data_IF_948040215552
#
_entry.id   IF_948040215552
#
_cell.length_a   1.000
_cell.length_b   1.000
_cell.length_c   1.000
_cell.angle_alpha   90.00
_cell.angle_beta   90.00
_cell.angle_gamma   90.00
#
_symmetry.space_group_name_H-M   'P 1'
#
loop_
_entity.id
_entity.type
_entity.pdbx_description
1 polymer ?
#
# COMPACT_ATOMS: atom_id res chain seq x y z
N UNK A 1 -10.92 -5.22 -9.49
CA UNK A 1 -10.45 -4.11 -9.19
C UNK A 1 -11.15 -3.16 -9.67
N UNK A 2 -11.22 -3.16 -11.36
CA UNK A 2 -11.43 -2.56 -12.08
C UNK A 2 -13.27 -2.00 -12.49
N UNK A 3 -13.97 -3.13 -11.95
CA UNK A 3 -15.56 -3.32 -11.99
C UNK A 3 -15.66 -2.37 -10.50
N UNK A 4 -15.02 -2.83 -9.50
CA UNK A 4 -15.27 -1.90 -7.92
C UNK A 4 -14.96 -0.69 -8.66
N UNK A 5 -14.00 0.23 -8.98
CA UNK A 5 -13.60 1.13 -8.96
C UNK A 5 -14.83 1.96 -10.06
N UNK A 6 -15.72 1.56 -10.81
CA UNK A 6 -16.44 2.15 -11.77
C UNK A 6 -18.05 1.51 -10.86
N UNK A 7 -18.03 0.55 -10.13
CA UNK A 7 -19.53 0.62 -9.45
C UNK A 7 -19.60 0.76 -8.36
N UNK A 8 -18.67 0.89 -7.28
CA UNK A 8 -18.27 1.55 -5.80
C UNK A 8 -17.97 2.92 -5.53
N UNK A 9 -18.67 3.77 -4.98
CA UNK A 9 -18.21 4.94 -4.68
C UNK A 9 -16.82 4.78 -3.51
N UNK A 10 -16.01 5.77 -3.54
CA UNK A 10 -14.57 6.44 -2.54
C UNK A 10 -15.99 6.12 -1.12
N UNK A 11 -16.95 6.63 -0.84
CA UNK A 11 -17.47 6.45 0.45
C UNK A 11 -17.82 5.06 0.88
N UNK A 12 -18.44 4.06 0.11
CA UNK A 12 -18.96 3.11 -0.21
C UNK A 12 -17.57 2.15 0.41
N UNK A 13 -16.60 2.03 -0.64
CA UNK A 13 -15.25 1.77 -0.02
C UNK A 13 -14.71 1.97 1.27
N UNK A 14 -14.93 3.41 1.60
CA UNK A 14 -14.35 3.70 3.05
C UNK A 14 -15.08 2.58 4.44
N UNK A 15 -16.41 3.07 4.10
CA UNK A 15 -17.38 2.01 4.90
C UNK A 15 -17.08 0.58 4.73
N UNK A 16 -16.83 0.01 3.84
CA UNK A 16 -16.86 -1.62 3.46
C UNK A 16 -15.46 -1.53 3.95
N UNK A 17 -14.68 -0.70 3.61
CA UNK A 17 -13.37 -1.40 4.17
C UNK A 17 -13.44 -1.22 6.28
N UNK A 18 -13.69 -0.59 6.61
CA UNK A 18 -14.28 0.11 8.17
C UNK A 18 -15.13 -1.40 8.61
N UNK A 19 -15.81 -1.71 7.94
CA UNK A 19 -16.48 -2.62 8.58
C UNK A 19 -15.70 -4.47 7.92
N UNK A 20 -15.59 -4.37 7.42
CA UNK A 20 -14.38 -5.35 6.86
C UNK A 20 -13.10 -5.29 7.63
N UNK A 21 -12.40 -4.82 8.11
CA UNK A 21 -11.37 -4.60 8.91
C UNK A 21 -11.33 -4.46 10.42
N UNK A 22 -12.82 -4.06 10.91
CA UNK A 22 -13.50 -4.49 11.94
C UNK A 22 -13.31 -6.10 12.45
N UNK A 23 -14.07 -6.92 11.42
CA UNK A 23 -14.38 -8.08 11.94
C UNK A 23 -13.30 -9.14 11.20
N UNK A 24 -12.00 -8.84 11.03
CA UNK A 24 -11.00 -9.25 10.56
C UNK A 24 -9.95 -9.27 11.68
N UNK A 25 -9.75 -8.23 12.33
CA UNK A 25 -8.89 -7.79 13.70
C UNK A 25 -9.91 -8.32 14.78
N UNK A 26 -11.05 -8.20 14.65
CA UNK A 26 -11.68 -9.25 15.93
C UNK A 26 -11.30 -10.90 15.70
N UNK A 27 -11.71 -11.20 14.40
CA UNK A 27 -11.34 -12.78 14.15
C UNK A 27 -9.56 -12.89 14.31
N UNK A 28 -8.86 -11.53 14.02
CA UNK A 28 -7.28 -12.15 14.62
C UNK A 28 -7.48 -12.34 15.79
N UNK A 29 -7.61 -11.46 16.84
CA UNK A 29 -7.91 -11.55 18.78
C UNK A 29 -8.33 -12.79 18.65
N UNK A 30 -9.07 -13.70 17.91
CA UNK A 30 -9.89 -14.62 18.56
C UNK A 30 -8.88 -16.09 18.36
N UNK A 31 -8.20 -16.03 17.08
CA UNK A 31 -7.26 -16.94 16.48
C UNK A 31 -6.33 -16.79 17.14
N UNK A 32 -5.39 -15.58 17.81
CA UNK A 32 -4.82 -15.49 18.97
C UNK A 32 -3.12 -15.99 18.42
N UNK A 33 -2.78 -16.20 16.99
CA UNK A 33 -1.41 -17.20 16.85
C UNK A 33 -0.36 -16.23 16.92
N UNK A 34 0.85 -16.34 16.95
CA UNK A 34 2.03 -15.92 16.88
C UNK A 34 3.08 -16.78 16.18
N UNK A 35 3.65 -15.57 15.53
CA UNK A 35 4.81 -16.19 14.17
C UNK A 35 6.17 -15.64 14.94
N UNK A 36 7.18 -16.69 14.58
CA UNK A 36 8.79 -16.38 14.09
C UNK A 36 9.23 -15.54 13.20
N UNK A 37 9.71 -14.40 12.89
CA UNK A 37 10.10 -13.63 11.86
C UNK A 37 11.89 -14.10 11.96
N UNK A 38 12.16 -14.47 11.31
CA UNK A 38 13.31 -15.45 10.98
C UNK A 38 14.78 -14.32 10.64
N UNK A 39 14.16 -12.97 9.83
CA UNK A 39 14.95 -12.39 9.22
C UNK A 39 15.12 -10.51 10.56
N UNK A 40 14.24 -11.02 11.42
CA UNK A 40 14.21 -9.60 12.57
C UNK A 40 14.62 -10.43 13.86
N UNK A 41 14.33 -11.95 13.68
CA UNK A 41 14.93 -12.65 14.96
C UNK A 41 13.47 -12.61 16.16
N UNK A 42 12.81 -12.26 16.18
CA UNK A 42 11.12 -11.70 16.61
C UNK A 42 10.39 -12.88 16.66
N UNK A 43 9.96 -12.84 17.65
CA UNK A 43 8.00 -13.71 17.69
C UNK A 43 6.98 -12.74 18.53
N UNK A 44 5.78 -12.59 17.35
CA UNK A 44 5.35 -11.52 17.26
C UNK A 44 3.58 -11.49 17.11
N UNK A 45 2.99 -11.19 17.28
CA UNK A 45 1.54 -11.51 17.34
C UNK A 45 0.99 -11.26 15.82
N UNK A 46 0.57 -12.41 15.31
CA UNK A 46 -0.03 -12.28 13.78
C UNK A 46 -1.07 -12.25 13.61
N UNK A 47 -2.15 -12.85 14.79
CA UNK A 47 -3.68 -13.06 14.33
C UNK A 47 -3.96 -13.98 13.39
N UNK A 48 -4.58 -13.79 12.47
CA UNK A 48 -5.41 -14.31 11.60
C UNK A 48 -4.42 -14.04 9.88
N UNK A 49 -3.49 -13.34 10.47
CA UNK A 49 -2.18 -13.62 9.32
C UNK A 49 -1.15 -14.36 8.79
N UNK A 50 -0.30 -14.62 8.16
CA UNK A 50 1.01 -15.27 7.65
C UNK A 50 1.87 -13.86 8.46
N UNK A 51 1.79 -12.80 8.39
CA UNK A 51 3.50 -12.21 9.45
C UNK A 51 2.40 -11.50 10.17
N UNK A 52 3.20 -10.33 11.00
CA UNK A 52 3.10 -9.56 11.91
C UNK A 52 2.98 -7.94 11.21
N UNK A 53 3.68 -8.05 10.06
CA UNK A 53 3.82 -6.80 8.86
C UNK A 53 2.14 -6.89 8.66
N UNK A 54 1.56 -7.84 7.71
CA UNK A 54 0.07 -7.64 6.94
C UNK A 54 -0.63 -7.50 8.36
N UNK A 55 -0.66 -7.94 9.44
CA UNK A 55 -1.82 -7.21 10.70
C UNK A 55 -1.48 -6.07 10.97
N UNK A 56 0.14 -5.28 10.88
CA UNK A 56 0.20 -3.99 11.22
C UNK A 56 -0.74 -3.20 9.71
N UNK A 57 -0.59 -3.75 8.78
CA UNK A 57 -1.04 -3.01 7.68
C UNK A 57 -2.13 -3.00 7.40
N UNK A 58 -3.16 -3.77 8.04
CA UNK A 58 -4.42 -3.91 8.07
C UNK A 58 -5.20 -3.15 9.52
N UNK A 59 -4.61 -3.20 10.81
CA UNK A 59 -4.61 -2.31 11.59
C UNK A 59 -4.43 -0.70 11.03
N UNK A 60 -3.04 -0.38 10.46
CA UNK A 60 -3.20 0.88 9.85
C UNK A 60 -4.27 1.50 8.88
N UNK A 61 -4.54 0.30 7.87
CA UNK A 61 -5.84 0.77 6.88
C UNK A 61 -7.18 1.27 8.41
N UNK A 62 -7.39 0.57 8.95
CA UNK A 62 -8.43 0.43 10.08
C UNK A 62 -8.41 2.26 10.54
N UNK A 63 -7.39 2.67 10.92
CA UNK A 63 -6.82 3.71 11.68
C UNK A 63 -7.00 4.68 10.31
N UNK A 64 -6.60 4.62 9.29
CA UNK A 64 -6.34 5.06 8.34
C UNK A 64 -7.80 5.98 7.88
N UNK A 65 -8.46 4.76 7.28
CA UNK A 65 -10.25 4.64 7.05
C UNK A 65 -11.16 5.56 8.07
N UNK A 66 -10.86 5.29 9.39
CA UNK A 66 -11.67 5.68 10.24
C UNK A 66 -11.25 6.92 10.46
N UNK A 67 -10.35 7.79 10.83
CA UNK A 67 -9.66 9.35 10.60
C UNK A 67 -10.69 9.79 9.34
N UNK A 68 -10.45 9.22 8.07
CA UNK A 68 -11.10 9.77 6.48
C UNK A 68 -12.22 9.73 6.70
N UNK A 69 -13.04 8.78 7.47
CA UNK A 69 -14.63 8.87 7.39
C UNK A 69 -14.61 10.11 8.33
N UNK A 70 -14.60 10.07 9.76
CA UNK A 70 -14.97 10.92 10.70
C UNK A 70 -14.61 12.85 9.92
N UNK A 71 -13.53 12.78 9.06
CA UNK A 71 -13.37 13.89 7.97
C UNK A 71 -14.30 14.16 7.10
N UNK A 72 -14.69 13.43 6.73
CA UNK A 72 -15.13 13.73 5.13
C UNK A 72 -16.70 13.32 5.15
N UNK A 73 -17.03 12.05 5.93
CA UNK A 73 -18.36 11.40 5.63
C UNK A 73 -19.44 11.87 6.46
N UNK A 74 -18.81 11.25 7.68
CA UNK A 74 -19.73 11.93 9.04
C UNK A 74 -19.46 12.60 9.76
N UNK A 75 -20.50 14.01 10.60
CA UNK A 75 -19.43 14.89 11.83
C UNK A 75 -20.73 14.28 12.66
N UNK A 76 -19.87 14.30 13.73
CA UNK A 76 -20.81 14.09 15.17
C UNK A 76 -20.53 12.49 16.46
N UNK A 77 -21.31 12.85 17.29
CA UNK A 77 -21.39 11.78 18.43
C UNK A 77 -21.44 9.79 17.77
N UNK A 78 -22.33 9.78 17.03
CA UNK A 78 -22.93 8.62 16.55
C UNK A 78 -21.71 8.19 15.40
N UNK A 79 -21.05 9.01 14.81
CA UNK A 79 -19.85 8.33 13.45
C UNK A 79 -18.89 8.37 14.78
N UNK A 80 -18.53 9.25 15.42
CA UNK A 80 -17.56 8.69 17.02
C UNK A 80 -17.32 7.59 17.87
N UNK A 81 -18.69 7.33 17.86
CA UNK A 81 -19.32 6.00 18.71
C UNK A 81 -18.85 4.88 17.76
N UNK A 82 -19.31 4.54 16.52
CA UNK A 82 -19.04 3.69 15.37
C UNK A 82 -17.61 3.40 15.21
N UNK A 83 -17.07 4.54 15.13
CA UNK A 83 -15.12 4.64 14.80
C UNK A 83 -14.39 3.83 15.68
N UNK A 84 -14.71 4.59 16.77
CA UNK A 84 -13.55 4.62 18.33
C UNK A 84 -13.41 3.42 18.35
N UNK A 85 -14.41 2.23 18.89
CA UNK A 85 -13.46 0.70 18.76
C UNK A 85 -12.84 0.38 17.84
N UNK A 86 -12.98 0.21 16.63
CA UNK A 86 -12.01 0.25 15.42
C UNK A 86 -11.16 0.85 15.74
N UNK A 87 -10.74 2.65 15.88
CA UNK A 87 -9.53 2.92 16.07
C UNK A 87 -8.98 2.23 17.22
N UNK A 88 -9.47 2.18 18.61
CA UNK A 88 -9.37 1.71 19.75
C UNK A 88 -8.12 -0.10 19.15
N UNK A 89 -9.12 -0.64 18.75
CA UNK A 89 -8.90 -2.06 18.26
C UNK A 89 -7.52 -2.14 17.21
N UNK A 90 -7.59 -0.94 16.08
CA UNK A 90 -6.34 -1.04 15.22
C UNK A 90 -5.18 -0.53 16.23
N UNK A 91 -5.43 0.42 16.98
CA UNK A 91 -4.33 0.71 17.45
C UNK A 91 -3.41 0.01 18.67
N UNK A 92 -3.99 -0.49 19.25
CA UNK A 92 -3.35 -2.09 20.32
C UNK A 92 -3.05 -3.34 18.98
N UNK A 93 -3.67 -3.54 17.93
CA UNK A 93 -3.40 -4.43 17.33
C UNK A 93 -2.14 -4.09 16.93
N UNK A 94 -1.94 -2.76 16.25
CA UNK A 94 -0.76 -2.36 15.54
C UNK A 94 0.74 -2.06 16.76
N UNK A 95 0.05 -1.68 17.67
CA UNK A 95 1.49 -1.86 18.64
C UNK A 95 1.61 -3.52 19.25
N UNK A 96 0.92 -4.33 19.09
CA UNK A 96 1.10 -5.63 19.65
C UNK A 96 1.98 -6.54 18.55
N UNK A 97 1.33 -5.78 17.08
CA UNK A 97 2.23 -6.27 16.49
C UNK A 97 3.28 -6.16 16.34
N UNK A 98 4.02 -5.36 16.50
CA UNK A 98 5.42 -4.51 16.51
C UNK A 98 6.18 -4.23 14.87
N UNK A 99 5.09 -4.06 13.82
CA UNK A 99 5.35 -3.91 12.74
C UNK A 99 5.75 -2.49 12.58
N UNK A 100 7.04 -1.75 12.88
CA UNK A 100 7.78 -0.98 12.30
C UNK A 100 7.43 -0.06 11.37
N UNK A 101 7.48 -0.68 10.27
CA UNK A 101 6.74 0.03 8.86
C UNK A 101 5.29 0.43 8.99
N UNK A 102 4.69 -0.43 9.88
CA UNK A 102 3.15 0.23 9.99
C UNK A 102 3.19 1.03 10.99
N UNK A 103 3.98 1.35 12.16
CA UNK A 103 3.87 2.14 13.06
C UNK A 103 4.64 3.69 12.52
N UNK A 104 5.62 3.50 11.37
CA UNK A 104 6.03 4.69 11.39
C UNK A 104 4.95 5.07 10.19
N UNK A 105 4.77 4.28 8.91
CA UNK A 105 4.15 4.89 7.99
C UNK A 105 2.31 5.47 8.34
N UNK A 106 1.90 4.86 9.34
CA UNK A 106 0.30 5.60 9.80
C UNK A 106 0.47 7.61 9.98
N UNK A 107 1.26 7.67 10.83
CA UNK A 107 1.41 8.88 11.26
C UNK A 107 2.03 10.14 10.39
N UNK A 108 2.85 9.84 9.01
CA UNK A 108 3.13 9.83 8.46
C UNK A 108 1.90 10.37 7.00
N UNK A 109 0.94 9.52 6.80
CA UNK A 109 -0.10 9.50 6.02
C UNK A 109 -1.22 9.93 6.63
N UNK A 110 -1.16 9.81 7.23
CA UNK A 110 -2.34 10.75 8.26
C UNK A 110 -2.05 12.27 8.55
N UNK A 111 -0.64 12.81 8.91
CA UNK A 111 -0.26 14.13 8.60
C UNK A 111 -0.56 14.46 6.65
N UNK A 112 0.05 14.22 5.66
CA UNK A 112 -0.14 14.21 4.32
C UNK A 112 -1.34 14.53 4.29
N UNK A 113 -2.36 13.50 4.68
CA UNK A 113 -3.93 13.67 4.63
C UNK A 113 -4.40 14.87 5.17
N UNK A 114 -4.15 15.05 6.29
CA UNK A 114 -4.38 16.33 7.24
C UNK A 114 -3.84 17.71 5.82
N UNK A 115 -2.92 17.72 5.66
CA UNK A 115 -2.14 18.72 4.94
C UNK A 115 -3.18 18.98 3.43
N UNK A 116 -3.30 17.87 2.81
CA UNK A 116 -4.33 17.52 1.48
C UNK A 116 -5.51 18.17 1.91
N UNK A 117 -6.42 17.89 3.18
CA UNK A 117 -7.78 18.35 3.45
C UNK A 117 -7.63 19.82 3.84
N UNK A 118 -6.58 20.46 4.60
CA UNK A 118 -6.87 21.54 4.83
C UNK A 118 -6.20 22.41 3.98
N UNK A 119 -5.58 22.16 2.46
CA UNK A 119 -5.78 22.57 1.28
C UNK A 119 -7.35 23.21 0.40
N UNK A 120 -8.13 22.47 1.09
CA UNK A 120 -9.64 22.52 0.89
C UNK A 120 -9.79 24.63 1.33
N UNK A 121 -9.05 25.11 1.99
CA UNK A 121 -9.23 26.34 2.43
C UNK A 121 -8.63 27.29 1.23
N UNK A 122 -7.79 26.97 0.44
CA UNK A 122 -6.56 27.73 -0.19
C UNK A 122 -7.46 27.47 -1.37
N UNK A 123 -6.82 28.75 -1.90
CA UNK A 123 -7.49 29.13 -3.60
C UNK A 123 -6.16 28.47 -4.32
N UNK A 124 -7.42 28.14 -5.61
CA UNK A 124 -6.32 27.24 -6.61
C UNK A 124 -4.47 27.89 -6.66
N UNK A 125 -4.51 28.76 -6.68
CA UNK A 125 -3.23 29.39 -6.67
C UNK A 125 -2.27 29.70 -5.34
N UNK A 126 -2.71 29.87 -4.29
CA UNK A 126 -1.96 29.07 -2.71
C UNK A 126 -1.41 27.41 -2.69
N UNK A 127 -2.44 26.78 -3.42
CA UNK A 127 -2.86 25.45 -3.04
C UNK A 127 -1.15 24.77 -4.12
N UNK A 128 -1.32 25.44 -5.61
CA UNK A 128 -0.25 25.56 -7.01
C UNK A 128 1.39 25.81 -6.14
N UNK A 129 0.83 27.00 -5.58
CA UNK A 129 2.42 27.54 -4.87
C UNK A 129 3.16 26.26 -3.24
N UNK A 130 2.36 26.44 -2.58
CA UNK A 130 2.45 25.82 -1.68
C UNK A 130 2.87 23.75 -1.94
N UNK A 131 2.33 23.29 -2.67
CA UNK A 131 2.68 22.23 -3.41
C UNK A 131 3.91 22.19 -4.23
N UNK A 132 4.35 22.95 -4.94
CA UNK A 132 5.68 23.74 -5.62
C UNK A 132 6.88 23.71 -4.69
N UNK A 133 6.78 24.52 -3.64
CA UNK A 133 7.50 24.77 -2.68
C UNK A 133 7.50 23.33 -1.55
N UNK A 134 6.57 23.30 -1.23
CA UNK A 134 6.65 21.67 -0.62
C UNK A 134 7.08 20.32 -0.80
N UNK A 135 6.68 20.14 -2.11
CA UNK A 135 7.85 19.18 -3.07
C UNK A 135 9.54 19.52 -3.04
N UNK A 136 9.69 20.65 -2.81
CA UNK A 136 11.25 21.25 -3.38
C UNK A 136 11.45 20.52 -1.95
N UNK A 137 10.97 21.12 -0.98
CA UNK A 137 11.15 21.04 0.78
C UNK A 137 11.21 19.51 0.92
N UNK A 138 10.10 19.27 0.63
CA UNK A 138 10.19 17.45 1.14
C UNK A 138 11.80 16.85 0.26
N UNK A 139 12.00 17.04 -0.79
CA UNK A 139 13.18 16.65 -1.75
C UNK A 139 14.16 17.39 -0.54
N UNK A 140 14.60 18.20 0.04
CA UNK A 140 15.77 18.68 0.78
C UNK A 140 15.32 18.00 2.29
N UNK A 141 14.23 18.16 2.88
CA UNK A 141 14.36 17.54 4.11
C UNK A 141 14.08 16.06 4.20
N UNK A 142 14.00 15.23 2.93
CA UNK A 142 14.01 13.70 3.01
C UNK A 142 16.02 13.67 2.54
N UNK A 143 16.38 14.47 1.98
CA UNK A 143 18.24 14.45 1.60
C UNK A 143 18.99 14.53 2.68
N UNK A 144 18.33 15.71 3.73
CA UNK A 144 18.72 15.87 5.09
C UNK A 144 18.48 15.09 5.78
N UNK A 145 18.04 14.48 6.29
CA UNK A 145 17.25 13.09 6.98
C UNK A 145 17.71 11.96 6.86
N UNK A 146 18.11 11.94 5.41
CA UNK A 146 18.83 10.22 5.54
C UNK A 146 20.12 10.99 5.21
N UNK A 147 20.99 12.20 5.51
CA UNK A 147 22.61 11.59 5.81
C UNK A 147 22.78 12.32 7.20
N UNK A 148 21.18 12.35 7.80
CA UNK A 148 21.63 12.07 9.45
C UNK A 148 21.32 11.13 10.18
N UNK A 149 21.03 10.10 8.93
CA UNK A 149 20.89 8.79 9.67
C UNK A 149 19.10 9.04 10.21
N UNK A 150 18.31 9.69 9.92
CA UNK A 150 17.13 9.12 10.66
C UNK A 150 16.67 7.82 10.18
N UNK A 151 16.68 7.19 9.27
CA UNK A 151 16.46 5.61 8.90
C UNK A 151 17.10 4.88 10.10
N UNK A 152 18.06 5.13 10.73
CA UNK A 152 18.93 4.61 11.66
C UNK A 152 18.24 4.80 12.84
N UNK A 153 17.79 5.87 13.25
CA UNK A 153 16.93 6.41 14.40
C UNK A 153 15.99 5.82 14.65
N UNK A 154 14.73 5.86 13.16
CA UNK A 154 13.54 5.23 13.24
C UNK A 154 13.46 3.79 13.49
N UNK A 155 14.41 3.08 12.88
CA UNK A 155 14.57 1.45 12.95
C UNK A 155 15.46 1.26 14.74
N UNK A 156 16.40 1.70 14.95
CA UNK A 156 16.42 1.69 16.93
C UNK A 156 15.81 2.24 17.40
N UNK A 157 14.47 2.84 17.33
CA UNK A 157 13.44 3.04 18.06
C UNK A 157 12.46 1.35 18.05
N UNK A 158 12.67 0.84 16.95
CA UNK A 158 12.17 -0.59 17.21
C UNK A 158 12.91 -1.94 17.18
N UNK A 159 14.34 -1.36 17.77
CA UNK A 159 15.10 -2.04 18.36
C UNK A 159 15.39 -2.98 17.23
N UNK A 160 15.57 -2.60 16.14
CA UNK A 160 16.70 -3.10 14.48
C UNK A 160 17.44 -2.18 14.35
N UNK A 161 18.62 -3.18 13.72
CA UNK A 161 20.20 -2.48 13.18
C UNK A 161 19.53 -1.48 11.88
N UNK A 162 20.39 -1.18 11.73
CA UNK A 162 20.11 -0.31 10.06
C UNK A 162 20.74 -1.04 8.80
N UNK A 163 21.12 -1.58 9.41
CA UNK A 163 21.77 -3.11 8.18
C UNK A 163 20.41 -3.49 7.51
N UNK A 164 19.37 -3.71 8.15
CA UNK A 164 18.61 -4.64 7.80
C UNK A 164 19.17 -6.02 7.41
N UNK A 165 19.71 -6.47 8.10
CA UNK A 165 20.95 -7.36 7.80
C UNK A 165 20.64 -8.65 7.42
N UNK A 166 19.47 -9.04 7.35
CA UNK A 166 18.77 -10.18 6.29
C UNK A 166 17.84 -9.78 5.32
N UNK A 167 17.59 -8.49 5.30
CA UNK A 167 17.08 -7.55 3.81
C UNK A 167 18.03 -7.27 2.85
N UNK A 168 19.15 -6.68 3.27
CA UNK A 168 20.24 -6.21 2.69
C UNK A 168 20.92 -6.96 1.81
N UNK A 169 20.91 -8.41 2.72
CA UNK A 169 21.91 -9.73 1.97
C UNK A 169 20.69 -10.44 0.98
N UNK A 170 19.38 -10.65 1.24
CA UNK A 170 18.32 -10.99 0.37
C UNK A 170 18.32 -10.16 -0.92
N UNK A 171 18.06 -8.88 -1.01
CA UNK A 171 17.94 -7.61 -2.04
C UNK A 171 19.58 -8.33 -2.72
N UNK A 172 20.69 -8.28 -1.97
CA UNK A 172 21.71 -8.72 -2.72
C UNK A 172 21.35 -9.63 -3.78
N UNK A 173 20.92 -10.92 -3.17
CA UNK A 173 20.69 -12.43 -3.80
C UNK A 173 19.54 -12.15 -4.87
N UNK A 174 18.31 -11.07 -4.45
CA UNK A 174 17.41 -10.34 -5.75
C UNK A 174 18.16 -9.91 -6.55
N UNK A 175 18.99 -9.22 -6.63
CA UNK A 175 19.97 -8.87 -7.91
C UNK A 175 20.31 -9.27 -8.48
N UNK A 176 21.25 -10.37 -7.82
CA UNK A 176 22.46 -11.71 -8.44
C UNK A 176 21.20 -12.30 -9.51
N UNK A 177 19.72 -12.38 -8.63
CA UNK A 177 18.80 -13.10 -9.73
C UNK A 177 18.58 -12.57 -11.17
N UNK A 178 18.39 -11.05 -11.10
CA UNK A 178 18.00 -9.83 -12.29
C UNK A 178 19.36 -9.98 -13.13
N UNK A 179 20.38 -10.08 -12.67
CA UNK A 179 21.61 -10.21 -13.18
C UNK A 179 21.69 -11.20 -14.92
N UNK A 180 20.44 -12.74 -14.27
CA UNK A 180 20.45 -13.56 -15.26
C UNK A 180 19.06 -13.83 -16.19
N UNK A 181 18.72 -12.74 -15.71
CA UNK A 181 17.35 -12.69 -16.88
C UNK A 181 16.79 -11.14 -16.64
N UNK A 182 17.69 -9.82 -17.04
CA UNK A 182 17.45 -8.39 -16.94
C UNK A 182 15.92 -8.28 -17.46
N UNK A 183 15.96 -8.19 -18.38
CA UNK A 183 14.56 -7.30 -19.65
C UNK A 183 13.12 -8.10 -18.95
N UNK A 184 13.00 -9.35 -19.02
CA UNK A 184 11.29 -10.20 -18.69
C UNK A 184 11.42 -10.64 -17.24
N UNK A 185 12.36 -10.73 -16.91
CA UNK A 185 12.64 -11.77 -15.17
C UNK A 185 12.62 -13.11 -15.51
N UNK A 186 12.09 -13.86 -14.42
CA UNK A 186 11.76 -15.65 -14.61
C UNK A 186 10.62 -15.89 -14.89
N UNK A 187 9.71 -14.70 -14.72
CA UNK A 187 8.52 -14.95 -14.79
C UNK A 187 7.57 -14.84 -13.78
N UNK A 188 6.37 -13.88 -13.86
CA UNK A 188 5.74 -13.20 -12.84
C UNK A 188 5.17 -14.93 -11.71
N UNK A 189 5.09 -14.70 -10.90
CA UNK A 189 5.21 -15.47 -9.73
C UNK A 189 6.28 -17.22 -9.67
N UNK A 190 6.98 -16.96 -10.52
CA UNK A 190 7.93 -18.29 -11.12
C UNK A 190 9.07 -18.13 -10.41
N UNK A 191 9.53 -17.01 -9.81
CA UNK A 191 10.78 -17.42 -8.38
C UNK A 191 10.67 -17.84 -7.12
N UNK A 192 9.32 -18.14 -6.50
CA UNK A 192 9.20 -17.97 -5.09
C UNK A 192 8.62 -20.13 -5.03
N UNK A 193 8.49 -20.88 -6.15
CA UNK A 193 8.48 -21.89 -6.50
C UNK A 193 8.89 -23.28 -5.80
N UNK A 194 8.07 -24.21 -5.68
CA UNK A 194 9.20 -25.59 -5.01
C UNK A 194 10.04 -26.13 -6.40
N UNK A 195 11.23 -26.47 -6.12
CA UNK A 195 12.08 -27.03 -7.18
C UNK A 195 12.60 -25.73 -7.91
N UNK A 196 12.43 -25.10 -7.86
CA UNK A 196 13.28 -23.65 -8.18
C UNK A 196 14.90 -23.52 -7.40
N UNK A 197 15.55 -23.85 -7.81
CA UNK A 197 17.09 -24.14 -7.33
C UNK A 197 17.69 -23.06 -6.59
N UNK A 198 17.10 -21.52 -6.95
CA UNK A 198 17.41 -20.44 -6.19
C UNK A 198 16.62 -20.12 -5.04
N UNK A 199 15.23 -20.52 -5.21
CA UNK A 199 14.37 -19.95 -3.98
C UNK A 199 14.63 -21.45 -3.13
N UNK A 200 14.90 -22.99 -3.50
CA UNK A 200 14.99 -23.78 -2.31
C UNK A 200 16.50 -23.17 -1.70
N UNK A 201 17.24 -23.08 -1.99
CA UNK A 201 18.53 -22.52 -1.58
C UNK A 201 18.04 -21.39 -0.45
N UNK A 202 17.48 -20.45 -1.48
CA UNK A 202 16.81 -19.31 -0.31
C UNK A 202 16.18 -19.71 1.02
N UNK A 203 15.42 -20.68 1.05
CA UNK A 203 14.73 -21.46 1.71
C UNK A 203 15.37 -21.61 3.29
N UNK A 204 16.12 -22.64 2.47
CA UNK A 204 17.60 -23.67 3.55
C UNK A 204 18.17 -22.58 4.43
N UNK A 205 18.84 -21.51 3.68
CA UNK A 205 19.73 -20.65 4.10
C UNK A 205 19.13 -19.36 5.04
N UNK A 206 17.20 -18.90 5.00
CA UNK A 206 16.43 -18.22 5.96
C UNK A 206 15.60 -19.66 6.78
N UNK A 207 15.96 -20.58 6.91
CA UNK A 207 15.26 -21.57 7.53
C UNK A 207 13.64 -21.44 7.36
N UNK A 208 13.27 -21.11 6.53
CA UNK A 208 11.67 -21.71 5.93
C UNK A 208 11.57 -22.84 5.65
N UNK A 209 11.29 -23.73 6.66
CA UNK A 209 10.79 -24.82 5.85
C UNK A 209 9.37 -25.44 5.75
N UNK A 210 8.40 -24.24 5.39
CA UNK A 210 6.95 -24.39 4.43
C UNK A 210 7.26 -23.79 3.04
N UNK A 211 8.61 -23.72 2.81
CA UNK A 211 8.93 -23.60 1.75
C UNK A 211 7.96 -22.84 0.47
N UNK A 212 7.74 -21.49 1.44
CA UNK A 212 6.18 -21.30 1.01
C UNK A 212 5.78 -19.39 1.65
N UNK A 213 5.39 -18.20 1.00
CA UNK A 213 4.60 -17.46 1.80
C UNK A 213 6.33 -16.31 2.20
N UNK A 214 7.15 -16.54 1.59
CA UNK A 214 8.40 -16.01 1.32
C UNK A 214 8.66 -15.13 0.17
N UNK A 215 9.32 -14.46 0.52
CA UNK A 215 9.44 -13.11 -0.74
C UNK A 215 10.57 -11.72 -0.60
N UNK A 216 11.18 -10.85 -1.83
CA UNK A 216 12.17 -9.73 -0.90
C UNK A 216 12.09 -9.03 -0.35
N UNK A 217 10.72 -8.96 0.22
CA UNK A 217 10.08 -7.79 0.95
C UNK A 217 10.86 -6.49 0.53
N UNK A 218 10.44 -6.12 -0.83
CA UNK A 218 10.84 -5.06 -1.33
C UNK A 218 9.78 -4.83 -2.95
N UNK A 219 8.99 -4.81 -3.01
CA UNK A 219 7.81 -4.80 -4.47
C UNK A 219 8.77 -4.92 -5.38
N UNK A 220 9.99 -3.78 -5.87
CA UNK A 220 10.50 -3.40 -6.98
C UNK A 220 11.39 -4.24 -7.22
N UNK A 221 12.67 -5.06 -6.35
CA UNK A 221 13.26 -6.04 -6.18
C UNK A 221 12.45 -7.34 -6.74
N UNK A 222 11.19 -7.88 -6.28
CA UNK A 222 10.28 -8.79 -6.43
C UNK A 222 9.69 -8.05 -8.28
N UNK A 223 9.86 -7.50 -8.79
CA UNK A 223 9.17 -7.46 -9.75
C UNK A 223 10.52 -6.88 -10.70
N UNK A 224 11.83 -6.78 -10.32
CA UNK A 224 12.69 -7.14 -11.46
C UNK A 224 13.27 -8.12 -11.10
N UNK A 225 13.37 -9.35 -10.06
CA UNK A 225 13.22 -10.80 -10.26
C UNK A 225 12.31 -11.15 -10.73
N UNK A 226 11.23 -11.12 -11.56
CA UNK A 226 9.80 -11.90 -11.44
C UNK A 226 9.83 -11.29 -12.78
N UNK A 227 9.75 -10.03 -13.36
CA UNK A 227 9.35 -9.44 -14.48
C UNK A 227 10.43 -8.68 -15.11
N UNK A 228 11.56 -8.30 -14.68
CA UNK A 228 12.59 -7.60 -15.44
C UNK A 228 12.18 -6.13 -14.95
N UNK A 229 13.61 -5.80 -15.60
CA UNK A 229 12.87 -4.22 -15.96
C UNK A 229 12.05 -3.52 -16.71
N UNK A 230 11.65 -4.51 -17.94
CA UNK A 230 10.35 -4.27 -17.94
C UNK A 230 8.95 -3.96 -17.35
N UNK A 231 8.63 -5.35 -17.12
CA UNK A 231 7.70 -4.89 -15.72
C UNK A 231 8.08 -4.16 -14.40
N UNK A 232 8.71 -4.08 -13.93
CA UNK A 232 9.40 -3.26 -12.70
C UNK A 232 9.08 -1.65 -12.65
N UNK A 233 9.75 -1.34 -14.19
CA UNK A 233 9.28 -0.17 -14.55
C UNK A 233 7.73 -0.04 -15.12
N UNK A 234 7.03 -1.04 -15.52
CA UNK A 234 5.34 -0.59 -15.44
C UNK A 234 4.87 -0.73 -14.22
N UNK A 235 5.53 -1.54 -12.82
CA UNK A 235 4.42 -1.33 -11.61
C UNK A 235 5.11 0.10 -11.17
N UNK A 236 6.37 0.56 -11.16
CA UNK A 236 6.81 1.75 -10.85
C UNK A 236 5.86 3.36 -11.05
N UNK A 237 5.66 2.93 -12.74
CA UNK A 237 4.65 4.08 -13.53
C UNK A 237 3.60 3.77 -12.80
N UNK A 238 2.92 2.88 -12.76
CA UNK A 238 1.45 2.75 -12.08
C UNK A 238 1.25 3.37 -10.57
N UNK A 239 2.15 3.05 -9.80
CA UNK A 239 2.03 3.61 -8.81
C UNK A 239 2.32 5.38 -8.58
N UNK A 240 3.52 5.35 -9.43
CA UNK A 240 3.61 7.07 -9.43
C UNK A 240 2.40 7.75 -10.34
N UNK A 241 2.11 7.66 -11.03
CA UNK A 241 1.12 8.10 -12.33
C UNK A 241 0.05 8.26 -11.55
N UNK A 242 -0.60 6.95 -10.41
CA UNK A 242 -1.72 7.08 -9.36
C UNK A 242 -1.72 8.07 -8.70
N UNK A 243 -0.50 8.08 -7.93
CA UNK A 243 0.35 8.97 -6.66
C UNK A 243 -0.25 10.39 -7.19
N UNK A 244 0.51 10.83 -8.37
CA UNK A 244 0.50 11.84 -9.52
C UNK A 244 -1.36 12.34 -9.64
N UNK A 245 -1.67 11.56 -10.44
CA UNK A 245 -3.21 11.65 -10.61
C UNK A 245 -3.66 12.26 -9.50
N UNK A 246 -4.21 11.45 -8.53
CA UNK A 246 -4.98 11.78 -7.21
C UNK A 246 -4.33 13.19 -6.42
N UNK A 247 -3.00 13.54 -6.56
CA UNK A 247 -2.51 14.64 -5.41
C UNK A 247 -2.33 16.07 -6.55
N UNK A 248 -2.29 15.92 -7.80
CA UNK A 248 -2.61 16.79 -9.16
C UNK A 248 -4.09 16.69 -9.43
N UNK A 249 -4.97 16.10 -8.86
CA UNK A 249 -6.47 16.28 -8.64
C UNK A 249 -6.98 17.22 -7.54
N UNK A 250 -6.20 17.06 -6.10
CA UNK A 250 -6.27 18.04 -5.09
C UNK A 250 -5.89 19.30 -5.63
N UNK A 251 -4.25 19.33 -6.30
CA UNK A 251 -3.72 20.71 -6.69
C UNK A 251 -4.14 21.57 -6.96
N UNK A 252 -4.33 21.09 -8.89
CA UNK A 252 -4.70 21.65 -9.74
C UNK A 252 -6.53 21.79 -10.37
N UNK A 253 -6.90 21.13 -9.77
CA UNK A 253 -8.30 20.74 -10.22
C UNK A 253 -9.34 21.18 -9.20
N UNK A 254 -11.00 21.54 -9.37
CA UNK A 254 -11.63 21.39 -7.76
C UNK A 254 -11.26 20.55 -6.86
N UNK A 255 -11.21 21.33 -5.49
CA UNK A 255 -10.79 20.10 -4.57
C UNK A 255 -12.54 19.63 -4.27
N UNK A 256 -11.69 17.55 -3.92
CA UNK A 256 -12.69 17.17 -3.73
C UNK A 256 -12.47 15.65 -2.23
N UNK A 257 -12.74 15.37 -1.55
CA UNK A 257 -12.51 14.56 -1.10
C UNK A 257 -11.73 12.83 -1.65
N UNK A 258 -12.60 12.82 -2.33
CA UNK A 258 -11.78 11.34 -2.86
C UNK A 258 -10.63 10.98 -3.29
N UNK A 259 -10.02 12.13 -4.07
CA UNK A 259 -8.53 12.32 -4.58
C UNK A 259 -7.49 12.23 -3.74
N UNK A 260 -7.92 13.05 -2.58
CA UNK A 260 -7.22 13.22 -1.02
C UNK A 260 -7.39 12.08 -0.18
N UNK A 261 -8.51 11.11 -0.28
CA UNK A 261 -8.42 9.79 0.36
C UNK A 261 -7.52 8.92 -0.20
N UNK A 262 -7.63 8.77 -1.90
CA UNK A 262 -7.03 7.91 -2.60
C UNK A 262 -5.41 8.45 -2.64
N UNK A 263 -4.96 9.58 -2.90
CA UNK A 263 -3.89 9.79 -2.16
C UNK A 263 -2.90 9.12 -1.15
N UNK A 264 -4.08 9.22 -0.04
CA UNK A 264 -3.66 8.80 0.70
C UNK A 264 -3.10 7.59 1.18
N UNK A 265 -4.21 7.03 0.67
CA UNK A 265 -3.60 5.24 0.24
C UNK A 265 -2.56 4.62 -0.52
N UNK A 266 -2.51 5.50 -1.28
CA UNK A 266 -1.15 5.30 -2.82
C UNK A 266 -0.08 5.77 -1.24
N UNK A 267 0.04 6.60 -1.23
CA UNK A 267 1.25 7.42 -0.18
C UNK A 267 1.59 5.75 1.03
N UNK A 268 0.38 5.39 1.78
CA UNK A 268 0.87 4.04 2.67
C UNK A 268 1.34 3.33 1.84
N UNK A 269 0.38 2.59 0.44
CA UNK A 269 1.02 1.30 -0.25
C UNK A 269 2.76 1.88 -0.50
N UNK A 270 2.92 3.67 -1.43
CA UNK A 270 4.08 3.87 -1.60
C UNK A 270 4.97 3.31 -0.75
N UNK A 271 4.99 3.66 0.34
CA UNK A 271 5.98 3.77 1.91
C UNK A 271 6.51 2.45 2.16
N UNK A 272 5.36 1.38 2.28
CA UNK A 272 5.68 -0.14 2.40
C UNK A 272 6.13 -0.71 1.36
N UNK A 273 5.66 -0.12 -0.22
CA UNK A 273 6.67 -1.00 -1.18
C UNK A 273 8.09 -1.31 -1.39
N UNK A 274 8.66 -0.85 -0.63
CA UNK A 274 9.78 -0.21 -0.34
C UNK A 274 10.41 -1.81 0.54
N UNK A 275 10.17 -1.90 0.79
CA UNK A 275 9.62 -3.62 2.47
C UNK A 275 8.92 -4.12 2.77
N UNK A 276 8.08 -4.14 1.72
CA UNK A 276 6.53 -5.59 1.74
C UNK A 276 6.28 -5.39 0.17
N UNK A 277 5.74 -6.60 -0.31
CA UNK A 277 5.14 -7.27 -1.45
C UNK A 277 3.44 -7.09 -1.29
N UNK A 278 3.30 -5.98 -0.89
CA UNK A 278 1.76 -6.04 -0.97
C UNK A 278 0.89 -5.68 -2.18
N UNK A 279 1.30 -4.82 -3.91
CA UNK A 279 1.09 -4.79 -4.46
C UNK A 279 0.85 -5.30 -6.23
N UNK A 280 1.72 -6.30 -5.81
CA UNK A 280 1.76 -7.44 -7.12
C UNK A 280 1.39 -8.51 -6.68
N UNK A 281 0.55 -9.14 -5.55
CA UNK A 281 0.66 -10.55 -5.69
C UNK A 281 -1.06 -10.30 -5.70
N UNK A 282 -1.82 -11.80 -6.07
CA UNK A 282 -3.10 -11.52 -6.45
C UNK A 282 -4.41 -11.93 -5.28
N UNK A 283 -5.45 -10.94 -4.95
CA UNK A 283 -5.97 -10.91 -3.78
C UNK A 283 -5.43 -10.19 -2.79
N UNK A 284 -4.46 -9.53 -2.60
CA UNK A 284 -3.62 -8.64 -1.82
C UNK A 284 -4.64 -7.82 -1.32
N UNK A 285 -5.00 -7.25 -0.43
CA UNK A 285 -5.78 -5.95 0.33
C UNK A 285 -5.35 -4.40 -0.82
N UNK A 286 -3.65 -4.62 -0.68
CA UNK A 286 -2.73 -3.61 -1.00
C UNK A 286 -3.03 -2.89 -2.60
N UNK A 287 -2.72 -4.58 -3.22
CA UNK A 287 -3.02 -4.74 -5.00
C UNK A 287 -4.27 -4.29 -5.04
N UNK A 288 -5.70 -4.90 -4.53
CA UNK A 288 -7.04 -4.27 -4.67
C UNK A 288 -7.18 -2.81 -4.28
N UNK A 289 -6.24 -1.93 -3.64
CA UNK A 289 -6.77 -0.59 -2.70
C UNK A 289 -5.65 0.25 -4.82
N UNK A 290 -4.68 -0.49 -4.81
CA UNK A 290 -3.54 0.17 -5.94
C UNK A 290 -4.30 0.35 -6.77
N UNK A 291 -5.19 -1.14 -7.68
CA UNK A 291 -5.84 -0.90 -8.74
C UNK A 291 -7.22 -0.22 -9.00
N UNK A 292 -7.84 -0.19 -7.85
CA UNK A 292 -8.99 0.43 -7.68
C UNK A 292 -8.82 1.95 -7.70
N UNK A 293 -7.54 2.76 -7.24
CA UNK A 293 -7.17 3.97 -6.92
C UNK A 293 -6.70 4.58 -8.52
N UNK A 294 -5.76 3.53 -9.23
CA UNK A 294 -5.59 3.62 -10.22
C UNK A 294 -7.08 3.45 -11.22
N UNK A 295 -8.36 2.66 -11.40
CA UNK A 295 -8.89 3.03 -12.47
C UNK A 295 -10.29 4.12 -11.91
N UNK A 296 -9.99 4.35 -10.49
CA UNK A 296 -10.63 5.57 -10.42
C UNK A 296 -10.14 6.78 -11.31
N UNK A 297 -8.76 7.06 -11.51
CA UNK A 297 -8.05 8.42 -12.49
C UNK A 297 -8.85 7.99 -13.75
N UNK A 298 -8.20 6.60 -13.98
CA UNK A 298 -8.45 6.11 -15.62
C UNK A 298 -9.53 5.87 -16.22
N UNK A 299 -10.05 6.86 -17.45
CA UNK A 299 -11.16 6.18 -18.00
C UNK A 299 -10.65 5.74 -19.21
N UNK A 300 -10.97 4.09 -18.80
CA UNK A 300 -11.01 2.88 -20.01
C UNK A 300 -12.02 3.61 -21.23
N UNK A 301 -11.78 3.82 -22.31
CA UNK A 301 -13.16 4.33 -23.33
C UNK A 301 -14.24 2.62 -23.13
N UNK A 302 -14.94 2.81 -22.18
CA UNK A 302 -16.48 2.29 -22.77
C UNK A 302 -16.88 1.77 -24.24
N UNK A 303 -15.99 1.04 -25.14
CA UNK A 303 -16.92 1.68 -26.51
C UNK A 303 -18.33 1.17 -26.24
N UNK A 304 -18.96 1.98 -26.42
CA UNK A 304 -20.37 1.72 -26.63
C UNK A 304 -20.76 1.43 -27.61
N UNK A 305 -21.07 0.37 -27.92
CA UNK A 305 -21.29 -0.07 -29.16
C UNK A 305 -22.60 0.43 -29.29
N UNK A 306 -22.91 1.19 -30.26
CA UNK A 306 -24.19 2.07 -30.27
C UNK A 306 -24.99 0.42 -30.84
N UNK A 307 -26.01 0.75 -30.47
CA UNK A 307 -27.03 -0.64 -31.04
C UNK A 307 -27.58 0.21 -31.87
N UNK A 308 -27.25 -0.23 -33.23
CA UNK A 308 -27.81 0.67 -34.71
C UNK A 308 -29.13 -0.06 -34.53
N UNK A 309 -29.96 0.72 -34.02
CA UNK A 309 -31.83 0.61 -34.20
C UNK A 309 -31.71 -0.31 -35.93
N UNK A 310 -31.84 -1.20 -35.92
CA UNK A 310 -32.21 -1.72 -36.94
C UNK A 310 -33.60 -0.76 -37.69
N UNK A 311 -34.04 -0.51 -38.00
CA UNK A 311 -34.76 0.28 -38.72
C UNK A 311 -35.89 -0.72 -39.28
N UNK A 312 -37.36 -0.83 -38.80
CA UNK A 312 -38.30 -1.61 -39.47
C UNK A 312 -38.25 -1.64 -40.97
N UNK A 313 -38.01 -2.95 -41.51
CA UNK A 313 -38.09 -2.68 -42.90
C UNK A 313 -39.88 -2.79 -43.22
N UNK A 314 -40.39 -1.54 -43.69
CA UNK A 314 -41.71 -1.55 -43.91
C UNK A 314 -41.32 -0.67 -45.46
N UNK A 315 -41.34 -2.10 -46.77
CA UNK A 315 -41.42 -1.34 -47.87
C UNK A 315 -41.36 -2.68 -48.70
N UNK A 316 -41.95 -3.39 -49.16
CA UNK A 316 -42.80 -4.01 -50.67
C UNK A 316 -43.62 -5.11 -50.39
#
# INVERSE_FOLDING_TARGET
AYIAARTVSVRALTIGALVGIFFILLYSLRVGNYSDDVLDGTYNFVGAFASKNQLGFVASLGIYFSVVFLAFYRRGRLSLMLTAPLILLSAYLLFVSHSATSMASIPAVLALVTLLAMSKILSRRYRRVIFLIGAGLLVVTAFVALNLGLMDFVLGLFGKDSTLTGRTYLWEQGWNAVQKSPILGVGYAAYWVQGFAEAERLWNEFYITTRTGFHFHNTYIEALVELGFVGATLVSLIVLRTLYGHVSAVVFKTWRAEPVILAGVMVLLLIRSFVEVEILNPYFTGSFLMYYSFFKLARLPVTTRTRRSQAPADAA
#
